data_IF_349921885942
#
_entry.id   IF_349921885942
#
_cell.length_a   1.000
_cell.length_b   1.000
_cell.length_c   1.000
_cell.angle_alpha   90.00
_cell.angle_beta   90.00
_cell.angle_gamma   90.00
#
_symmetry.space_group_name_H-M   'P 1'
#
loop_
_entity.id
_entity.type
_entity.pdbx_description
1 polymer ?
#
# COMPACT_ATOMS: atom_id res chain seq x y z
N UNK A 1 57.68 -4.43 -32.29
CA UNK A 1 56.46 -3.61 -31.93
C UNK A 1 56.43 -2.45 -32.79
N UNK A 2 55.23 -2.07 -33.11
CA UNK A 2 54.65 -1.05 -34.10
C UNK A 2 54.89 0.18 -32.69
N UNK A 3 55.12 1.19 -33.60
CA UNK A 3 55.17 2.51 -32.67
C UNK A 3 53.75 2.74 -32.82
N UNK A 4 53.30 3.25 -31.47
CA UNK A 4 51.89 3.80 -31.41
C UNK A 4 51.59 5.64 -32.07
N UNK A 5 51.25 5.44 -32.86
CA UNK A 5 50.85 7.20 -33.20
C UNK A 5 50.10 8.17 -32.15
N UNK A 6 50.37 9.06 -32.47
CA UNK A 6 50.07 10.38 -31.05
C UNK A 6 48.67 10.41 -31.32
N UNK A 7 47.79 10.44 -29.96
CA UNK A 7 46.64 10.77 -30.10
C UNK A 7 46.48 11.97 -29.79
N UNK A 8 45.95 12.61 -31.13
CA UNK A 8 45.40 14.52 -30.83
C UNK A 8 44.29 14.52 -30.08
N UNK A 9 44.58 15.00 -28.64
CA UNK A 9 42.78 15.40 -27.97
C UNK A 9 42.76 16.97 -28.26
N UNK A 10 41.71 17.22 -29.15
CA UNK A 10 41.18 18.68 -29.03
C UNK A 10 40.00 18.76 -28.38
N UNK A 11 39.67 19.68 -27.25
CA UNK A 11 38.69 19.96 -26.83
C UNK A 11 37.45 20.55 -27.76
N UNK A 12 36.28 20.18 -27.39
CA UNK A 12 34.99 21.46 -28.10
C UNK A 12 34.85 22.01 -27.20
N UNK A 13 35.45 23.62 -27.32
CA UNK A 13 35.53 24.72 -26.17
C UNK A 13 33.88 24.59 -26.23
N UNK A 14 32.78 24.67 -26.22
CA UNK A 14 31.37 24.76 -26.40
C UNK A 14 31.52 24.14 -25.31
N UNK A 15 31.09 22.80 -25.37
CA UNK A 15 31.33 21.71 -24.54
C UNK A 15 31.72 22.22 -22.98
N UNK A 16 32.86 22.44 -23.43
CA UNK A 16 34.14 22.48 -22.17
C UNK A 16 33.15 23.52 -21.55
N UNK A 17 32.12 24.78 -21.98
CA UNK A 17 32.23 26.24 -21.13
C UNK A 17 30.46 25.57 -20.63
N UNK A 18 29.58 24.80 -21.37
CA UNK A 18 29.03 23.96 -20.88
C UNK A 18 29.03 23.34 -19.26
N UNK A 19 30.24 22.27 -19.65
CA UNK A 19 30.43 21.88 -18.76
C UNK A 19 31.23 22.41 -17.59
N UNK A 20 32.00 23.75 -17.52
CA UNK A 20 32.31 24.67 -16.66
C UNK A 20 31.38 24.97 -15.89
N UNK A 21 30.14 25.89 -16.82
CA UNK A 21 29.42 26.93 -16.37
C UNK A 21 28.05 25.89 -15.77
N UNK A 22 27.50 24.62 -16.08
CA UNK A 22 26.64 23.93 -16.25
C UNK A 22 26.24 23.14 -14.82
N UNK A 23 27.37 23.54 -13.95
CA UNK A 23 27.00 22.61 -12.12
C UNK A 23 25.24 23.09 -12.05
N UNK A 24 24.71 24.04 -12.47
CA UNK A 24 23.45 24.45 -11.57
C UNK A 24 22.50 23.11 -12.60
N UNK A 25 22.70 23.20 -13.92
CA UNK A 25 21.63 22.50 -14.80
C UNK A 25 22.07 20.75 -14.67
N UNK A 26 23.50 20.74 -13.91
CA UNK A 26 24.06 19.17 -13.37
C UNK A 26 23.33 18.96 -12.29
N UNK A 27 23.13 19.75 -11.44
CA UNK A 27 22.56 19.73 -9.91
C UNK A 27 20.74 19.41 -9.99
N UNK A 28 20.07 20.09 -10.57
CA UNK A 28 19.12 19.70 -11.38
C UNK A 28 18.60 18.04 -12.09
N UNK A 29 19.82 17.98 -12.75
CA UNK A 29 19.45 16.73 -13.32
C UNK A 29 19.73 15.63 -12.42
N UNK A 30 20.69 16.08 -11.52
CA UNK A 30 20.88 14.87 -10.72
C UNK A 30 19.76 14.41 -9.17
N UNK A 31 19.34 15.74 -9.15
CA UNK A 31 17.85 15.66 -8.37
C UNK A 31 16.95 15.08 -8.90
N UNK A 32 16.31 15.69 -10.02
CA UNK A 32 15.47 15.13 -10.76
C UNK A 32 15.56 13.25 -10.98
N UNK A 33 16.84 13.00 -11.74
CA UNK A 33 16.86 11.49 -11.44
C UNK A 33 16.43 11.32 -10.26
N UNK A 34 17.02 11.47 -9.32
CA UNK A 34 17.05 11.27 -7.85
C UNK A 34 15.63 10.81 -7.39
N UNK A 35 14.87 11.70 -7.61
CA UNK A 35 13.50 11.86 -7.46
C UNK A 35 12.54 10.56 -8.27
N UNK A 36 12.78 10.56 -9.52
CA UNK A 36 12.14 9.47 -10.60
C UNK A 36 12.47 8.74 -10.05
N UNK A 37 13.80 7.98 -9.60
CA UNK A 37 14.00 6.52 -8.69
C UNK A 37 13.28 6.62 -7.58
N UNK A 38 13.12 6.87 -6.91
CA UNK A 38 12.41 7.28 -6.09
C UNK A 38 10.97 6.83 -6.46
N UNK A 39 10.78 7.86 -6.97
CA UNK A 39 9.08 7.89 -7.35
C UNK A 39 8.39 6.38 -7.72
N UNK A 40 9.51 5.52 -8.86
CA UNK A 40 9.61 4.40 -9.47
C UNK A 40 9.59 2.87 -8.34
N UNK A 41 10.51 3.39 -7.58
CA UNK A 41 10.25 2.20 -6.11
C UNK A 41 9.29 2.26 -5.76
N UNK A 42 8.68 3.61 -4.79
CA UNK A 42 7.51 3.64 -4.19
C UNK A 42 6.65 3.14 -5.17
N UNK A 43 6.11 3.47 -6.41
CA UNK A 43 5.45 2.91 -7.10
C UNK A 43 5.51 1.12 -6.96
N UNK A 44 6.84 0.59 -7.80
CA UNK A 44 6.99 -0.83 -6.88
C UNK A 44 6.18 -1.54 -5.97
N UNK A 45 6.81 -0.94 -5.10
CA UNK A 45 6.69 -1.08 -3.12
C UNK A 45 4.94 -1.35 -3.48
N UNK A 46 3.94 0.07 -3.56
CA UNK A 46 2.61 0.16 -3.76
C UNK A 46 1.99 -1.59 -4.89
N UNK A 47 3.03 -1.33 -5.43
CA UNK A 47 2.12 -2.68 -6.38
C UNK A 47 2.28 -3.97 -5.36
N UNK A 48 3.39 -4.21 -5.42
CA UNK A 48 3.80 -5.37 -4.55
C UNK A 48 2.83 -5.70 -3.05
N UNK A 49 2.85 -4.65 -2.38
CA UNK A 49 1.43 -4.89 -0.76
C UNK A 49 0.14 -4.77 -1.75
N UNK A 50 -0.16 -4.36 -3.10
CA UNK A 50 -1.79 -5.02 -3.10
C UNK A 50 -1.85 -6.06 -3.89
N UNK A 51 -0.83 -6.23 -4.44
CA UNK A 51 -0.90 -7.66 -5.32
C UNK A 51 -0.99 -8.77 -4.10
N UNK A 52 -0.41 -8.46 -2.91
CA UNK A 52 0.06 -9.68 -1.86
C UNK A 52 -1.51 -9.32 -1.22
N UNK A 53 -2.13 -7.95 -1.05
CA UNK A 53 -3.78 -8.44 -0.61
C UNK A 53 -4.16 -9.04 -1.65
N UNK A 54 -4.46 -8.75 -2.52
CA UNK A 54 -5.04 -9.47 -3.86
C UNK A 54 -4.91 -11.15 -3.89
N UNK A 55 -3.79 -11.69 -3.25
CA UNK A 55 -3.66 -12.89 -3.14
C UNK A 55 -4.14 -13.49 -1.95
N UNK A 56 -3.60 -12.87 -0.94
CA UNK A 56 -4.00 -13.33 0.59
C UNK A 56 -5.55 -13.48 0.46
N UNK A 57 -6.50 -12.43 -0.15
CA UNK A 57 -7.77 -12.29 -0.35
C UNK A 57 -8.50 -13.75 -1.36
N UNK A 58 -7.97 -14.26 -2.38
CA UNK A 58 -8.34 -15.07 -3.38
C UNK A 58 -8.19 -16.31 -2.34
N UNK A 59 -6.98 -16.14 -1.44
CA UNK A 59 -6.59 -17.94 -0.69
C UNK A 59 -7.88 -17.70 0.42
N UNK A 60 -8.10 -16.52 1.24
CA UNK A 60 -9.06 -16.65 1.95
C UNK A 60 -10.76 -17.31 1.16
N UNK A 61 -11.14 -16.55 -0.05
CA UNK A 61 -11.59 -17.27 -0.50
C UNK A 61 -11.92 -18.64 -1.23
N UNK A 62 -10.71 -18.55 -1.43
CA UNK A 62 -10.58 -20.38 -1.79
C UNK A 62 -10.80 -21.25 -0.95
N UNK A 63 -10.34 -20.90 0.31
CA UNK A 63 -10.39 -21.59 1.82
C UNK A 63 -11.64 -21.64 2.52
N UNK A 64 -12.67 -20.83 2.28
CA UNK A 64 -14.27 -20.31 2.33
C UNK A 64 -14.64 -21.35 1.57
N UNK A 65 -15.18 -22.36 2.53
CA UNK A 65 -16.36 -23.33 1.67
C UNK A 65 -17.58 -22.35 1.62
N UNK A 66 -18.05 -21.83 0.79
CA UNK A 66 -19.92 -21.39 0.43
C UNK A 66 -20.67 -22.24 0.76
N UNK A 67 -21.66 -22.55 1.59
CA UNK A 67 -23.10 -23.31 1.29
C UNK A 67 -23.34 -23.17 -0.12
N UNK A 68 -23.18 -24.58 -0.55
CA UNK A 68 -23.93 -24.21 -2.14
C UNK A 68 -25.64 -24.93 -1.67
N UNK A 69 -25.79 -23.28 -2.04
CA UNK A 69 -27.40 -22.80 -1.80
C UNK A 69 -28.38 -23.62 -3.00
N UNK A 70 -27.87 -24.27 -3.98
CA UNK A 70 -28.55 -25.53 -5.21
C UNK A 70 -28.29 -26.48 -4.53
N UNK A 71 -27.44 -27.04 -3.67
CA UNK A 71 -27.59 -28.01 -3.02
C UNK A 71 -28.71 -27.97 -1.87
N UNK A 72 -29.59 -28.88 -1.71
CA UNK A 72 -30.33 -28.64 -0.17
C UNK A 72 -29.70 -29.37 1.00
N UNK A 73 -28.27 -29.77 0.80
CA UNK A 73 -27.18 -29.67 1.34
C UNK A 73 -27.59 -28.55 2.75
N UNK A 74 -28.98 -27.50 2.73
CA UNK A 74 -29.16 -26.90 4.37
C UNK A 74 -29.62 -27.55 5.03
N UNK A 75 -28.43 -28.68 5.85
CA UNK A 75 -29.06 -29.25 7.03
C UNK A 75 -29.66 -28.01 8.07
N UNK A 76 -30.25 -27.23 7.86
CA UNK A 76 -31.54 -26.54 8.51
C UNK A 76 -33.05 -26.93 8.33
N UNK A 77 -33.21 -27.65 7.45
CA UNK A 77 -34.29 -28.32 7.73
C UNK A 77 -34.42 -29.64 8.25
N UNK A 78 -34.86 -29.66 9.62
CA UNK A 78 -34.53 -30.92 10.21
C UNK A 78 -35.81 -32.00 10.04
N UNK A 79 -37.25 -31.42 9.90
CA UNK A 79 -38.01 -32.22 9.63
C UNK A 79 -38.95 -31.63 8.81
N UNK A 80 -39.43 -32.11 8.00
CA UNK A 80 -40.70 -31.71 6.81
C UNK A 80 -42.26 -32.68 6.96
N UNK A 81 -43.55 -31.91 7.57
CA UNK A 81 -44.43 -32.89 7.87
C UNK A 81 -45.30 -31.97 6.72
N UNK A 82 -46.36 -32.44 5.72
CA UNK A 82 -46.94 -32.31 4.62
C UNK A 82 -48.17 -33.14 5.51
N UNK A 83 -49.02 -32.41 5.61
CA UNK A 83 -50.56 -32.34 6.21
C UNK A 83 -51.29 -31.75 5.12
N UNK A 84 -52.37 -32.48 4.45
CA UNK A 84 -53.61 -32.45 3.79
C UNK A 84 -55.06 -31.69 4.52
N UNK A 85 -55.20 -30.58 4.12
CA UNK A 85 -56.35 -29.87 4.83
C UNK A 85 -57.66 -29.97 3.42
N UNK A 86 -57.81 -30.73 2.88
CA UNK A 86 -58.71 -31.12 1.91
C UNK A 86 -58.79 -30.11 0.56
N UNK A 87 -58.93 -28.84 0.71
CA UNK A 87 -59.01 -28.20 -0.36
C UNK A 87 -57.46 -27.27 -0.79
N UNK A 88 -56.49 -27.88 0.37
CA UNK A 88 -55.09 -26.95 0.37
C UNK A 88 -54.31 -28.34 1.35
N UNK A 89 -52.67 -28.12 0.77
CA UNK A 89 -51.72 -29.27 1.25
C UNK A 89 -50.71 -28.16 1.95
N UNK A 90 -51.11 -27.77 3.51
CA UNK A 90 -49.75 -27.66 3.99
C UNK A 90 -48.19 -28.04 4.00
N UNK A 91 -47.19 -27.32 3.70
CA UNK A 91 -45.98 -27.98 4.23
C UNK A 91 -45.68 -27.35 5.58
N UNK A 92 -45.44 -28.32 6.71
CA UNK A 92 -44.99 -27.13 8.06
C UNK A 92 -43.21 -27.67 7.64
N UNK A 93 -42.50 -26.82 7.42
CA UNK A 93 -40.64 -27.52 7.77
C UNK A 93 -40.01 -27.53 9.12
N UNK A 94 -39.88 -27.25 10.11
CA UNK A 94 -38.88 -27.79 11.33
C UNK A 94 -37.46 -27.29 11.08
N UNK A 95 -37.22 -26.02 11.76
CA UNK A 95 -36.21 -25.63 11.20
C UNK A 95 -34.90 -25.31 13.02
N UNK A 96 -33.97 -25.73 12.67
CA UNK A 96 -32.96 -25.46 13.44
C UNK A 96 -32.02 -24.23 13.46
N UNK A 97 -32.48 -23.41 13.94
CA UNK A 97 -32.04 -21.91 13.98
C UNK A 97 -30.30 -22.08 14.48
N UNK A 98 -29.73 -22.99 15.31
CA UNK A 98 -28.56 -22.68 15.83
C UNK A 98 -27.79 -23.55 15.05
N UNK A 99 -28.03 -24.01 14.14
CA UNK A 99 -27.39 -24.40 12.63
C UNK A 99 -27.67 -24.03 11.63
N UNK A 100 -28.39 -22.85 11.71
CA UNK A 100 -28.49 -22.60 10.59
C UNK A 100 -27.58 -21.18 10.19
N UNK A 101 -27.48 -20.69 8.89
CA UNK A 101 -26.60 -19.49 8.25
C UNK A 101 -27.27 -18.12 8.81
N UNK A 102 -28.16 -18.84 8.94
CA UNK A 102 -29.06 -17.07 8.91
C UNK A 102 -29.27 -16.21 10.59
N UNK A 103 -28.28 -16.25 11.27
CA UNK A 103 -27.89 -15.81 11.93
C UNK A 103 -26.25 -15.09 11.85
N UNK A 104 -25.98 -14.28 12.36
CA UNK A 104 -24.94 -12.99 12.26
C UNK A 104 -23.64 -13.64 12.67
N UNK A 105 -23.38 -15.06 12.64
CA UNK A 105 -22.27 -15.75 13.16
C UNK A 105 -22.09 -15.51 14.91
N UNK A 106 -21.49 -16.82 14.85
CA UNK A 106 -20.83 -17.07 16.43
C UNK A 106 -20.64 -15.25 17.19
N UNK A 107 -21.19 -15.30 18.14
CA UNK A 107 -20.33 -13.88 19.13
C UNK A 107 -19.49 -14.71 19.80
N UNK A 108 -18.34 -14.54 19.24
CA UNK A 108 -16.58 -14.91 19.60
C UNK A 108 -15.95 -13.42 20.47
N UNK A 109 -16.92 -13.77 21.95
CA UNK A 109 -15.74 -12.65 22.62
C UNK A 109 -14.47 -13.32 22.38
N UNK A 110 -13.42 -12.07 22.00
CA UNK A 110 -12.25 -12.28 21.91
C UNK A 110 -11.68 -11.82 23.44
N UNK A 111 -11.21 -12.94 24.00
CA UNK A 111 -10.43 -12.74 25.19
C UNK A 111 -9.12 -12.86 24.69
N UNK A 112 -8.87 -11.39 24.86
CA UNK A 112 -6.97 -11.32 24.65
C UNK A 112 -6.38 -11.55 25.70
N UNK A 113 -6.34 -13.40 25.37
CA UNK A 113 -4.92 -13.83 26.24
C UNK A 113 -3.82 -13.81 25.58
N UNK A 114 -2.54 -13.66 26.00
CA UNK A 114 -1.28 -14.08 25.39
C UNK A 114 -0.62 -15.02 25.42
N UNK A 115 -0.17 -15.46 23.82
CA UNK A 115 1.17 -16.06 23.85
C UNK A 115 1.17 -17.76 23.78
N UNK A 116 1.60 -17.90 22.52
CA UNK A 116 2.51 -18.52 21.66
C UNK A 116 2.85 -18.34 20.59
N UNK A 117 4.11 -18.30 19.90
CA UNK A 117 4.88 -17.82 18.57
C UNK A 117 4.30 -18.63 17.63
N UNK A 118 3.57 -18.79 16.83
CA UNK A 118 3.39 -18.28 15.13
C UNK A 118 3.40 -17.53 14.93
N UNK A 119 4.52 -17.00 13.96
CA UNK A 119 4.62 -15.72 13.18
C UNK A 119 3.64 -15.66 11.73
N UNK A 120 2.26 -15.51 11.71
CA UNK A 120 1.51 -15.51 10.28
C UNK A 120 1.27 -14.06 10.75
N UNK A 121 1.62 -13.37 9.78
CA UNK A 121 1.64 -12.11 9.54
C UNK A 121 0.43 -11.25 9.58
N UNK A 122 -0.85 -11.83 10.02
CA UNK A 122 -2.14 -11.48 10.02
C UNK A 122 -2.10 -9.74 10.11
N UNK A 123 -2.48 -9.47 8.57
CA UNK A 123 -1.91 -8.41 8.15
C UNK A 123 -3.08 -6.97 8.71
N UNK A 124 -2.85 -6.68 9.86
CA UNK A 124 -3.67 -5.74 10.86
C UNK A 124 -3.44 -4.31 10.52
N UNK A 125 -3.23 -4.37 8.73
CA UNK A 125 -3.06 -2.72 8.52
C UNK A 125 -3.84 -3.11 7.09
N UNK A 126 -5.43 -1.87 7.56
CA UNK A 126 -5.42 -2.08 6.27
C UNK A 126 -5.05 -1.71 4.26
N UNK A 127 -5.83 -2.07 3.56
CA UNK A 127 -4.59 -1.49 2.37
C UNK A 127 -4.80 0.48 2.07
N UNK A 128 -5.51 0.85 3.03
CA UNK A 128 -6.13 2.23 2.70
C UNK A 128 -4.59 2.93 3.67
N UNK A 129 -4.48 1.98 5.22
CA UNK A 129 -3.44 2.64 6.17
C UNK A 129 -1.98 2.39 5.15
N UNK A 130 -2.03 1.13 4.62
CA UNK A 130 -0.55 0.55 3.81
C UNK A 130 0.00 1.95 3.04
N UNK A 131 -0.92 1.74 1.70
CA UNK A 131 -0.93 2.95 0.98
C UNK A 131 -0.96 4.34 1.73
N UNK A 132 -1.06 4.92 2.62
CA UNK A 132 -1.71 6.65 3.15
C UNK A 132 -0.25 6.86 3.84
N UNK A 133 1.25 6.32 2.86
CA UNK A 133 1.74 7.44 3.41
C UNK A 133 2.31 8.81 2.63
N UNK A 134 1.44 9.69 2.74
CA UNK A 134 1.79 10.89 2.59
C UNK A 134 2.66 11.16 3.45
N UNK A 135 3.07 11.97 3.21
CA UNK A 135 3.90 12.60 4.36
C UNK A 135 3.01 13.66 4.18
N UNK A 136 2.11 14.46 5.31
CA UNK A 136 1.62 16.03 5.13
C UNK A 136 2.75 16.45 5.78
N UNK A 137 3.34 17.48 4.70
CA UNK A 137 4.52 18.32 4.88
C UNK A 137 3.85 18.46 5.54
N UNK A 138 5.06 18.28 7.09
CA UNK A 138 5.16 19.27 8.41
C UNK A 138 5.13 20.33 8.00
N UNK A 139 3.89 21.35 8.10
CA UNK A 139 4.02 23.02 8.31
C UNK A 139 5.52 23.33 9.70
N UNK A 140 6.83 23.05 8.87
CA UNK A 140 7.67 23.42 9.82
C UNK A 140 7.99 24.80 9.92
N UNK A 141 7.00 25.58 10.60
CA UNK A 141 6.92 27.23 10.89
C UNK A 141 8.20 27.35 11.09
N UNK A 142 9.51 27.61 9.96
CA UNK A 142 10.09 28.70 10.15
C UNK A 142 10.23 29.83 10.95
N UNK A 143 10.41 30.02 12.22
CA UNK A 143 10.53 31.18 12.82
C UNK A 143 11.72 31.60 12.33
N UNK A 144 11.35 33.05 11.80
CA UNK A 144 12.49 34.01 10.81
C UNK A 144 13.52 34.10 12.11
N UNK A 145 14.57 33.84 11.81
CA UNK A 145 15.93 34.61 12.46
C UNK A 145 15.48 35.90 12.08
N UNK A 146 15.15 36.78 12.70
CA UNK A 146 15.62 38.07 12.50
C UNK A 146 17.04 38.20 12.32
N UNK A 147 17.74 37.90 11.59
CA UNK A 147 19.30 38.83 11.30
C UNK A 147 19.49 40.11 10.98
N UNK A 148 19.72 40.43 12.41
CA UNK A 148 20.00 41.63 12.70
C UNK A 148 20.90 42.30 11.36
N UNK A 149 20.68 43.19 10.23
CA UNK A 149 21.46 43.64 9.22
C UNK A 149 22.58 44.61 10.46
N UNK A 150 23.37 44.45 10.90
CA UNK A 150 24.85 44.85 11.48
C UNK A 150 24.71 46.23 9.79
N UNK A 151 23.87 47.36 9.56
CA UNK A 151 24.82 48.23 8.93
C UNK A 151 26.21 47.99 8.60
N UNK A 152 26.85 47.90 7.63
CA UNK A 152 28.29 47.91 7.24
C UNK A 152 28.54 49.23 7.25
N UNK A 153 29.23 49.84 8.19
CA UNK A 153 29.74 51.18 8.06
C UNK A 153 30.61 51.21 6.66
N UNK A 154 30.64 51.98 5.80
CA UNK A 154 31.79 52.19 4.40
C UNK A 154 32.84 53.08 5.30
N UNK A 155 33.87 52.61 4.87
CA UNK A 155 35.08 53.48 6.07
C UNK A 155 35.49 53.89 3.90
N UNK A 156 35.43 55.39 3.80
CA UNK A 156 35.83 55.53 2.36
C UNK A 156 37.37 55.95 3.21
N UNK A 157 37.78 55.28 2.32
CA UNK A 157 40.15 55.50 2.34
C UNK A 157 40.12 57.26 1.40
N UNK A 158 40.27 57.82 1.55
CA UNK A 158 40.90 58.87 1.23
C UNK A 158 42.54 58.22 0.68
#
# INVERSE_FOLDING_TARGET
MAKKRKLYIKFDENKRMDYLTGFHKRKLLRREKAKQENEKLLKEEIKKVKNAYREDLLQKIRSTKLPNFLADDLHVVTSVTTQDAGDHTVSVEEIDLAQSHYFMGDNCEESTENQTSSFTPTTKCSLKKALKMNPKKSKFRKKMLKRHKSKGKTNDRK
#
